data_IF_217299179071
#
_entry.id   IF_217299179071
#
_cell.length_a   1.000
_cell.length_b   1.000
_cell.length_c   1.000
_cell.angle_alpha   90.00
_cell.angle_beta   90.00
_cell.angle_gamma   90.00
#
_symmetry.space_group_name_H-M   'P 1'
#
loop_
_entity.id
_entity.type
_entity.pdbx_description
1 polymer ?
#
# COMPACT_ATOMS: atom_id res chain seq x y z
N UNK A 1 13.57 -13.11 16.91
CA UNK A 1 12.82 -12.06 16.44
C UNK A 1 11.78 -13.16 16.94
N UNK A 2 10.21 -13.22 17.22
CA UNK A 2 8.93 -13.73 17.11
C UNK A 2 8.44 -14.05 15.58
N UNK A 3 7.66 -14.65 15.45
CA UNK A 3 6.88 -14.43 13.89
C UNK A 3 6.37 -13.59 13.65
N UNK A 4 5.54 -12.61 15.12
CA UNK A 4 4.80 -11.91 14.38
C UNK A 4 6.13 -10.74 14.39
N UNK A 5 7.41 -10.04 15.01
CA UNK A 5 8.11 -9.21 14.49
C UNK A 5 8.29 -9.27 13.31
N UNK A 6 8.67 -10.49 12.49
CA UNK A 6 9.57 -11.09 11.92
C UNK A 6 8.19 -10.64 10.25
N UNK A 7 6.84 -11.23 10.86
CA UNK A 7 5.43 -10.68 9.86
C UNK A 7 5.36 -8.99 9.84
N UNK A 8 5.43 -8.21 10.96
CA UNK A 8 5.83 -6.75 10.80
C UNK A 8 6.62 -6.31 10.28
N UNK A 9 7.88 -6.50 10.42
CA UNK A 9 9.13 -5.94 9.78
C UNK A 9 8.78 -6.52 8.34
N UNK A 10 8.40 -7.66 7.98
CA UNK A 10 8.53 -8.02 6.01
C UNK A 10 7.06 -6.98 5.85
N UNK A 11 5.94 -6.93 6.28
CA UNK A 11 4.91 -5.54 6.19
C UNK A 11 5.20 -4.92 5.94
N UNK A 12 6.06 -4.01 6.72
CA UNK A 12 7.06 -2.77 6.75
C UNK A 12 7.73 -2.70 5.79
N UNK A 13 8.59 -3.47 5.74
CA UNK A 13 9.71 -2.94 4.01
C UNK A 13 8.57 -3.28 2.84
N UNK A 14 7.89 -3.87 2.72
CA UNK A 14 6.70 -3.61 1.54
C UNK A 14 6.03 -2.98 1.65
N UNK A 15 5.51 -1.96 2.52
CA UNK A 15 5.04 -1.04 2.67
C UNK A 15 5.67 0.25 2.08
N UNK A 16 7.00 0.13 2.38
CA UNK A 16 8.04 1.02 2.15
C UNK A 16 8.51 1.08 0.48
N UNK A 17 8.47 0.11 -0.36
CA UNK A 17 8.53 -0.29 -1.21
C UNK A 17 7.48 0.13 -2.22
N UNK A 18 5.99 0.04 -1.88
CA UNK A 18 4.85 0.79 -2.02
C UNK A 18 4.77 2.36 -2.30
N UNK A 19 5.65 2.82 -1.14
CA UNK A 19 5.56 4.49 -0.85
C UNK A 19 6.57 5.01 -1.94
N UNK A 20 7.79 4.22 -2.00
CA UNK A 20 8.53 4.41 -3.37
C UNK A 20 8.11 4.17 -4.89
N UNK A 21 7.07 3.46 -5.32
CA UNK A 21 6.43 3.21 -6.29
C UNK A 21 5.75 4.26 -6.67
N UNK A 22 4.85 4.55 -5.45
CA UNK A 22 3.36 5.90 -5.68
C UNK A 22 4.23 6.82 -5.52
N UNK A 23 5.17 7.35 -4.97
CA UNK A 23 6.54 8.52 -5.30
C UNK A 23 6.60 8.29 -6.88
N UNK A 24 7.11 7.48 -7.72
CA UNK A 24 7.57 7.29 -8.84
C UNK A 24 6.76 7.72 -9.85
N UNK A 25 5.38 6.78 -9.78
CA UNK A 25 3.79 7.21 -10.45
C UNK A 25 3.60 8.86 -10.33
N UNK A 26 3.83 9.32 -9.14
CA UNK A 26 3.52 10.58 -8.76
C UNK A 26 4.66 11.72 -9.93
N UNK A 27 5.64 11.34 -9.85
CA UNK A 27 7.45 11.88 -10.74
C UNK A 27 6.74 11.92 -11.72
N UNK A 28 5.86 10.74 -12.46
CA UNK A 28 6.16 10.44 -14.24
C UNK A 28 4.75 11.32 -14.28
N UNK A 29 3.53 11.09 -13.24
CA UNK A 29 2.37 11.56 -13.87
C UNK A 29 2.79 13.57 -13.90
N UNK A 30 3.64 13.92 -13.27
CA UNK A 30 4.12 15.16 -13.29
C UNK A 30 4.51 15.58 -14.54
N UNK A 31 4.94 14.57 -15.48
CA UNK A 31 5.80 14.93 -16.66
C UNK A 31 4.80 14.29 -17.57
N UNK A 32 3.56 13.92 -17.44
CA UNK A 32 2.53 13.65 -18.51
C UNK A 32 2.00 14.80 -19.15
N UNK A 33 1.21 14.57 -20.37
CA UNK A 33 0.22 15.28 -20.49
C UNK A 33 -1.26 16.08 -19.84
N UNK A 34 -1.62 17.14 -19.90
CA UNK A 34 -2.55 17.44 -18.99
C UNK A 34 -3.76 16.62 -18.93
N UNK A 35 -4.48 15.74 -20.01
CA UNK A 35 -5.30 14.83 -20.04
C UNK A 35 -4.80 13.56 -19.35
N UNK A 36 -3.62 13.57 -19.48
CA UNK A 36 -3.20 12.12 -18.66
C UNK A 36 -2.60 12.24 -17.21
N UNK A 37 -2.43 13.61 -16.87
CA UNK A 37 -2.02 13.71 -15.49
C UNK A 37 -3.35 13.67 -14.79
N UNK A 38 -4.72 14.01 -15.37
CA UNK A 38 -5.82 14.36 -14.56
C UNK A 38 -6.22 12.53 -14.21
N UNK A 39 -6.28 11.77 -14.88
CA UNK A 39 -6.47 10.20 -15.07
C UNK A 39 -5.39 9.29 -14.05
N UNK A 40 -4.13 10.27 -14.24
CA UNK A 40 -3.28 9.44 -12.95
C UNK A 40 -3.53 9.93 -11.74
N UNK A 41 -3.32 11.35 -12.09
CA UNK A 41 -3.63 11.65 -10.56
C UNK A 41 -4.94 11.26 -9.30
N UNK A 42 -5.93 10.69 -10.58
CA UNK A 42 -7.08 9.83 -9.51
C UNK A 42 -6.64 8.21 -8.99
N UNK A 43 -5.50 7.87 -9.77
CA UNK A 43 -5.20 6.32 -9.88
C UNK A 43 -4.05 6.45 -8.83
N UNK A 44 -3.58 7.83 -8.55
CA UNK A 44 -2.24 7.83 -7.53
C UNK A 44 -3.11 8.39 -6.17
N UNK A 45 -3.71 8.99 -6.04
CA UNK A 45 -4.61 9.19 -4.55
C UNK A 45 -5.37 7.98 -4.43
N UNK A 46 -5.90 7.33 -5.31
CA UNK A 46 -6.43 6.29 -4.66
C UNK A 46 -5.54 4.76 -3.89
N UNK A 47 -4.20 5.24 -4.56
CA UNK A 47 -2.70 4.36 -3.79
C UNK A 47 -2.68 4.90 -2.94
N UNK A 48 -2.33 6.17 -2.72
CA UNK A 48 -2.66 6.95 -1.35
C UNK A 48 -3.34 6.65 -0.09
N UNK A 49 -4.30 6.71 -0.74
CA UNK A 49 -5.80 6.26 0.46
C UNK A 49 -5.56 4.85 1.16
N UNK A 50 -4.53 3.63 -0.06
CA UNK A 50 -4.61 2.37 0.24
C UNK A 50 -3.09 2.00 1.26
N UNK A 51 -2.40 3.17 1.12
CA UNK A 51 -1.18 2.57 1.52
C UNK A 51 -1.41 3.70 3.18
N UNK A 52 -2.16 4.78 3.45
CA UNK A 52 -2.37 5.14 4.47
C UNK A 52 -3.35 4.20 5.61
N UNK A 53 -4.14 3.39 4.41
CA UNK A 53 -5.17 2.37 5.00
C UNK A 53 -4.37 0.76 5.51
N UNK A 54 -3.51 0.67 5.11
CA UNK A 54 -2.63 -0.54 5.26
C UNK A 54 -1.54 0.02 6.45
N UNK A 55 -0.91 1.32 6.29
CA UNK A 55 -0.53 2.21 7.31
C UNK A 55 -0.90 1.94 9.09
N UNK A 56 -2.09 1.95 8.64
CA UNK A 56 -3.22 1.86 10.11
C UNK A 56 -3.28 0.72 10.56
N UNK A 57 -3.22 -0.34 9.74
CA UNK A 57 -3.80 -1.72 9.88
C UNK A 57 -2.08 -2.59 10.46
N UNK A 58 -0.96 -1.97 9.93
CA UNK A 58 0.39 -2.54 10.76
C UNK A 58 0.25 -2.18 12.19
N UNK A 59 -0.15 -0.44 12.05
CA UNK A 59 -0.03 -0.46 13.87
C UNK A 59 -0.98 -1.12 14.98
N UNK A 60 -2.27 -1.10 13.76
CA UNK A 60 -3.21 -2.05 15.04
C UNK A 60 -2.42 -3.37 15.30
N UNK A 61 -2.02 -4.23 14.07
CA UNK A 61 -1.52 -5.19 14.19
C UNK A 61 -0.45 -5.33 14.91
N UNK A 62 0.89 -4.20 15.05
CA UNK A 62 1.79 -4.48 16.38
C UNK A 62 1.28 -3.78 17.81
N UNK A 63 0.26 -3.85 17.74
CA UNK A 63 -0.59 -3.17 19.25
C UNK A 63 -2.10 -4.51 19.63
N UNK A 64 -1.91 -5.18 18.67
CA UNK A 64 -2.83 -6.44 19.16
C UNK A 64 -2.24 -7.59 19.99
N UNK A 65 -3.56 -7.71 20.91
CA UNK A 65 -3.22 -9.02 22.02
C UNK A 65 -2.58 -10.52 21.01
N UNK A 66 -2.55 -11.52 22.28
CA UNK A 66 -2.39 -12.90 21.37
C UNK A 66 -3.22 -13.43 20.99
N UNK A 67 -4.63 -12.80 21.30
CA UNK A 67 -6.16 -13.69 20.75
C UNK A 67 -6.60 -12.75 19.57
N UNK A 68 -6.24 -11.38 19.56
CA UNK A 68 -6.63 -10.55 18.49
C UNK A 68 -6.02 -11.17 17.33
N UNK A 69 -4.16 -11.17 17.52
CA UNK A 69 -3.43 -10.99 16.02
C UNK A 69 -3.53 -11.63 14.65
N UNK A 70 -4.04 -13.08 14.73
CA UNK A 70 -4.36 -13.62 14.09
C UNK A 70 -5.34 -13.37 12.96
N UNK A 71 -6.63 -12.72 13.69
CA UNK A 71 -7.69 -11.89 12.41
C UNK A 71 -7.37 -10.27 12.22
N UNK A 72 -6.25 -9.57 12.84
CA UNK A 72 -5.74 -8.48 12.39
C UNK A 72 -4.68 -8.71 11.57
N UNK A 73 -4.14 -9.67 11.64
CA UNK A 73 -3.00 -10.49 10.63
C UNK A 73 -3.89 -10.70 9.45
N UNK A 74 -5.52 -11.32 9.38
CA UNK A 74 -6.10 -11.85 8.24
C UNK A 74 -6.41 -9.94 7.44
N UNK A 75 -6.71 -9.12 8.23
CA UNK A 75 -7.38 -8.06 7.75
C UNK A 75 -6.14 -7.65 6.98
N UNK A 76 -4.63 -7.12 7.07
CA UNK A 76 -3.93 -6.98 6.87
C UNK A 76 -3.47 -7.82 5.50
N UNK A 77 -3.36 -9.15 5.51
CA UNK A 77 -3.52 -9.96 3.92
C UNK A 77 -4.19 -9.81 3.22
N UNK A 78 -5.66 -8.80 3.21
CA UNK A 78 -6.87 -8.65 2.46
C UNK A 78 -6.28 -7.11 2.19
N UNK A 79 -5.73 -6.52 3.19
CA UNK A 79 -5.56 -4.84 2.64
C UNK A 79 -4.40 -5.01 1.13
N UNK A 80 -3.47 -5.80 2.06
CA UNK A 80 -2.02 -6.12 0.79
C UNK A 80 -2.52 -6.51 -0.45
N UNK A 81 -3.39 -7.69 -0.99
CA UNK A 81 -3.94 -7.91 -1.85
C UNK A 81 -4.95 -6.97 -3.10
N UNK A 82 -5.38 -5.79 -1.64
CA UNK A 82 -6.33 -4.87 -2.76
C UNK A 82 -4.95 -3.74 -2.80
N UNK A 83 -4.29 -3.25 -2.04
CA UNK A 83 -2.78 -2.45 -2.86
C UNK A 83 -2.09 -2.95 -3.86
N UNK A 84 -2.14 -4.51 -4.17
CA UNK A 84 -1.36 -4.97 -4.98
C UNK A 84 -2.29 -5.16 -6.35
N UNK A 85 -3.56 -5.09 -6.22
CA UNK A 85 -4.47 -4.88 -7.12
C UNK A 85 -4.08 -3.07 -7.65
N UNK A 86 -4.47 -2.70 -6.88
CA UNK A 86 -4.91 -1.27 -7.31
C UNK A 86 -3.54 -0.58 -8.05
N UNK A 87 -2.30 -1.02 -7.37
CA UNK A 87 -1.34 -0.78 -8.13
C UNK A 87 -1.30 -1.61 -9.42
N UNK A 88 -1.31 -2.65 -9.95
CA UNK A 88 -1.10 -3.32 -11.04
C UNK A 88 -2.02 -1.85 -11.90
N UNK A 89 -3.67 -2.08 -11.75
CA UNK A 89 -4.29 -1.61 -12.41
C UNK A 89 -4.12 -0.44 -12.79
N UNK A 90 -3.39 0.39 -11.56
CA UNK A 90 -2.83 2.01 -12.28
C UNK A 90 -1.36 1.91 -12.97
N UNK A 91 -0.53 1.06 -12.58
CA UNK A 91 0.66 0.64 -13.39
C UNK A 91 0.34 0.58 -14.53
N UNK A 92 -0.98 -0.44 -15.25
CA UNK A 92 -1.29 -0.66 -16.72
C UNK A 92 -1.58 1.08 -17.62
N UNK A 93 -2.01 1.78 -16.85
CA UNK A 93 -2.48 3.00 -17.16
C UNK A 93 -1.14 3.83 -17.81
N UNK A 94 -0.14 4.11 -17.06
CA UNK A 94 1.06 4.35 -17.25
C UNK A 94 1.87 4.00 -18.68
N UNK A 95 1.74 2.91 -19.45
CA UNK A 95 2.34 2.19 -20.25
C UNK A 95 1.38 2.81 -21.47
#
# INVERSE_FOLDING_TARGET
MSQRDEFIEEMKARLDEWNAEIDKLTAQARQASDEARVKYHEDIERLKQRQAETQQRLDELRHASEEAWDTVRQGMDDSWELMRKAFRDASSRFK
#
